data_IF_254324954294
#
_entry.id   IF_254324954294
#
_cell.length_a   1.000
_cell.length_b   1.000
_cell.length_c   1.000
_cell.angle_alpha   90.00
_cell.angle_beta   90.00
_cell.angle_gamma   90.00
#
_symmetry.space_group_name_H-M   'P 1'
#
loop_
_entity.id
_entity.type
_entity.pdbx_description
1 polymer ?
#
# COMPACT_ATOMS: atom_id res chain seq x y z
N UNK A 1 11.96 -57.86 -9.25
CA UNK A 1 11.85 -57.84 -10.48
C UNK A 1 10.18 -57.46 -11.06
N UNK A 2 9.40 -56.81 -11.74
CA UNK A 2 8.79 -56.88 -12.67
C UNK A 2 7.83 -55.04 -12.48
N UNK A 3 7.95 -54.11 -13.64
CA UNK A 3 7.58 -52.87 -14.14
C UNK A 3 6.38 -52.63 -14.44
N UNK A 4 6.16 -51.35 -14.43
CA UNK A 4 5.52 -51.00 -15.53
C UNK A 4 3.45 -51.17 -15.80
N UNK A 5 3.02 -50.12 -15.77
CA UNK A 5 2.61 -49.52 -16.73
C UNK A 5 1.28 -48.37 -16.47
N UNK A 6 1.45 -47.28 -17.36
CA UNK A 6 0.78 -45.84 -17.96
C UNK A 6 -0.04 -46.33 -19.29
N UNK A 7 -0.91 -45.82 -19.19
CA UNK A 7 -1.98 -45.63 -19.85
C UNK A 7 -2.98 -44.78 -19.54
N UNK A 8 -3.67 -43.40 -19.79
CA UNK A 8 -3.87 -42.39 -21.10
C UNK A 8 -5.08 -43.29 -21.29
N UNK A 9 -6.48 -42.85 -21.16
CA UNK A 9 -7.63 -42.96 -21.75
C UNK A 9 -7.92 -41.69 -22.21
N UNK A 10 -8.01 -41.56 -23.61
CA UNK A 10 -9.03 -40.44 -24.31
C UNK A 10 -10.73 -40.49 -24.15
N UNK A 11 -10.76 -38.78 -24.33
CA UNK A 11 -11.86 -38.00 -25.07
C UNK A 11 -12.34 -36.77 -24.74
N UNK A 12 -12.52 -36.12 -25.86
CA UNK A 12 -13.00 -35.17 -25.58
C UNK A 12 -14.59 -34.88 -25.49
N UNK A 13 -15.43 -34.25 -24.70
CA UNK A 13 -16.90 -33.45 -24.86
C UNK A 13 -16.52 -32.39 -24.77
N UNK A 14 -16.91 -31.69 -25.65
CA UNK A 14 -17.20 -30.13 -25.52
C UNK A 14 -19.09 -29.88 -25.03
N UNK A 15 -18.92 -29.21 -24.23
CA UNK A 15 -20.20 -29.06 -23.80
C UNK A 15 -20.36 -27.37 -23.57
N UNK A 16 -20.94 -26.62 -24.73
CA UNK A 16 -21.37 -25.63 -24.51
C UNK A 16 -22.80 -25.58 -23.87
N UNK A 17 -22.96 -24.84 -22.98
CA UNK A 17 -24.05 -24.50 -22.33
C UNK A 17 -24.12 -23.01 -21.66
N UNK A 18 -24.41 -22.44 -22.73
CA UNK A 18 -24.84 -20.77 -22.71
C UNK A 18 -26.06 -20.06 -22.02
N UNK A 19 -26.04 -19.02 -21.48
CA UNK A 19 -26.70 -18.16 -20.82
C UNK A 19 -27.40 -18.46 -19.43
N UNK A 20 -26.62 -17.41 -18.35
CA UNK A 20 -27.40 -17.11 -16.65
C UNK A 20 -26.73 -16.40 -16.23
N UNK A 21 -25.34 -16.12 -16.46
CA UNK A 21 -25.22 -14.73 -15.39
C UNK A 21 -25.75 -13.93 -15.62
N UNK A 22 -26.62 -13.54 -14.17
CA UNK A 22 -27.07 -11.90 -13.68
C UNK A 22 -26.05 -11.11 -14.09
N UNK A 23 -25.21 -10.33 -14.62
CA UNK A 23 -24.58 -9.26 -14.57
C UNK A 23 -25.42 -8.54 -14.54
N UNK A 24 -25.58 -8.17 -12.95
CA UNK A 24 -25.22 -6.68 -12.24
C UNK A 24 -24.82 -5.61 -13.07
N UNK A 25 -25.10 -4.54 -13.67
CA UNK A 25 -24.75 -3.64 -14.35
C UNK A 25 -23.86 -2.94 -13.64
N UNK A 26 -22.75 -3.13 -14.13
CA UNK A 26 -21.80 -2.34 -12.98
C UNK A 26 -21.16 -1.58 -14.52
N UNK A 27 -21.55 -1.35 -15.33
CA UNK A 27 -20.60 -1.03 -16.78
C UNK A 27 -21.82 0.29 -17.00
N UNK A 28 -22.85 -0.03 -16.92
CA UNK A 28 -24.15 1.34 -17.07
C UNK A 28 -23.23 2.29 -16.01
N UNK A 29 -23.15 1.74 -14.83
CA UNK A 29 -22.93 2.81 -13.77
C UNK A 29 -21.64 3.74 -13.75
N UNK A 30 -20.56 2.55 -14.38
CA UNK A 30 -19.12 3.49 -14.44
C UNK A 30 -19.32 4.86 -15.67
N UNK A 31 -20.42 4.62 -16.36
CA UNK A 31 -20.71 5.48 -17.17
C UNK A 31 -20.50 6.85 -17.37
N UNK A 32 -21.60 6.42 -16.50
CA UNK A 32 -22.78 8.02 -15.75
C UNK A 32 -21.81 8.94 -14.61
N UNK A 33 -20.71 8.18 -14.02
CA UNK A 33 -19.84 8.82 -13.10
C UNK A 33 -18.72 9.71 -13.41
N UNK A 34 -18.54 9.34 -14.93
CA UNK A 34 -17.63 10.46 -15.26
C UNK A 34 -17.99 11.53 -16.17
N UNK A 35 -19.35 11.80 -16.08
CA UNK A 35 -20.36 12.99 -16.86
C UNK A 35 -21.00 14.10 -15.27
N UNK A 36 -21.01 13.26 -14.27
CA UNK A 36 -20.98 14.18 -13.06
C UNK A 36 -19.45 14.63 -12.05
N UNK A 37 -18.19 14.12 -12.73
CA UNK A 37 -17.45 15.00 -12.09
C UNK A 37 -17.13 14.13 -10.60
N UNK A 38 -17.53 12.90 -10.09
CA UNK A 38 -17.61 12.34 -8.80
C UNK A 38 -16.09 11.33 -9.06
N UNK A 39 -15.17 11.74 -9.71
CA UNK A 39 -13.73 10.71 -9.21
C UNK A 39 -13.90 10.08 -7.81
N UNK A 40 -14.07 9.04 -7.91
CA UNK A 40 -14.24 8.24 -6.29
C UNK A 40 -12.99 8.68 -5.70
N UNK A 41 -12.78 9.54 -4.43
CA UNK A 41 -11.70 10.22 -3.48
C UNK A 41 -11.80 9.43 -2.76
N UNK A 42 -10.75 8.33 -3.24
CA UNK A 42 -9.74 7.25 -2.16
C UNK A 42 -9.44 7.81 -0.82
N UNK A 43 -10.25 8.61 -0.12
CA UNK A 43 -10.10 8.73 1.12
C UNK A 43 -9.82 7.58 2.09
N UNK A 44 -9.10 7.04 1.73
CA UNK A 44 -8.78 5.74 2.36
C UNK A 44 -7.04 6.14 3.80
N UNK A 45 -7.14 5.89 4.50
CA UNK A 45 -5.85 6.63 5.35
C UNK A 45 -4.51 6.06 4.38
N UNK A 46 -4.15 6.63 3.50
CA UNK A 46 -2.98 6.33 2.78
C UNK A 46 -1.81 5.88 3.92
N UNK A 47 -1.38 4.78 3.74
CA UNK A 47 0.20 4.52 4.40
C UNK A 47 1.35 4.91 3.40
N UNK A 48 2.07 5.82 4.02
CA UNK A 48 3.21 6.47 3.12
C UNK A 48 4.36 5.64 3.43
N UNK A 49 4.33 4.81 4.32
CA UNK A 49 5.58 3.23 5.08
C UNK A 49 5.38 2.61 3.41
N UNK A 50 6.55 2.58 2.66
CA UNK A 50 6.80 1.95 1.84
C UNK A 50 8.08 0.33 1.96
N UNK A 51 8.21 0.32 3.10
CA UNK A 51 9.32 -0.89 3.90
C UNK A 51 8.48 -1.95 4.33
N UNK A 52 8.46 -3.43 3.49
CA UNK A 52 7.45 -4.69 4.01
C UNK A 52 8.47 -5.86 4.89
N UNK A 53 9.46 -5.16 5.31
CA UNK A 53 10.29 -6.34 5.69
C UNK A 53 9.55 -6.50 7.26
N UNK A 54 9.50 -7.61 7.70
CA UNK A 54 8.72 -7.91 9.07
C UNK A 54 9.57 -8.54 9.65
N UNK A 55 10.87 -8.74 9.96
CA UNK A 55 11.38 -9.57 11.28
C UNK A 55 11.18 -10.35 12.37
N UNK A 56 10.59 -11.16 12.86
CA UNK A 56 9.62 -11.40 13.99
C UNK A 56 8.51 -11.17 13.87
N UNK A 57 7.85 -10.55 12.31
CA UNK A 57 6.69 -10.45 12.29
C UNK A 57 6.29 -9.30 12.62
N UNK A 58 7.41 -8.01 13.00
CA UNK A 58 7.43 -6.86 13.09
C UNK A 58 7.18 -5.94 12.00
N UNK A 59 6.70 -5.44 11.16
CA UNK A 59 6.16 -4.57 10.31
C UNK A 59 6.82 -3.09 11.08
N UNK A 60 6.87 -2.48 9.92
CA UNK A 60 6.94 -0.74 10.44
C UNK A 60 5.87 -0.05 10.37
N UNK A 61 5.88 0.74 11.26
CA UNK A 61 4.64 1.33 11.95
C UNK A 61 3.65 2.21 10.88
N UNK A 62 2.74 2.25 10.35
CA UNK A 62 2.12 3.05 9.08
C UNK A 62 2.49 4.33 9.33
N UNK A 63 2.72 5.45 8.27
CA UNK A 63 2.82 6.73 8.35
C UNK A 63 1.81 6.94 7.68
N UNK A 64 0.55 7.87 8.68
CA UNK A 64 -0.77 8.28 7.84
C UNK A 64 -0.81 9.50 7.88
N UNK A 65 -1.99 10.46 7.59
CA UNK A 65 -2.27 11.93 7.69
C UNK A 65 -2.81 12.18 8.90
N UNK A 66 -2.64 13.36 9.48
CA UNK A 66 -2.73 13.39 11.14
C UNK A 66 -3.79 14.40 10.90
N UNK A 67 -4.61 14.67 11.89
CA UNK A 67 -5.40 16.14 11.95
C UNK A 67 -5.06 17.73 12.04
N UNK A 68 -3.74 17.99 12.46
CA UNK A 68 -2.94 18.83 12.38
C UNK A 68 -2.48 19.10 10.91
N UNK A 69 -2.26 20.17 10.24
CA UNK A 69 -1.72 20.77 9.63
C UNK A 69 -0.24 21.12 9.52
N UNK A 70 -0.17 21.65 10.31
CA UNK A 70 1.26 21.74 11.17
C UNK A 70 2.12 20.74 10.87
N UNK A 71 1.67 19.87 11.42
CA UNK A 71 2.31 18.25 11.52
C UNK A 71 1.43 17.11 10.69
N UNK A 72 1.29 16.75 9.53
CA UNK A 72 0.59 16.04 8.45
C UNK A 72 0.57 14.43 8.67
N UNK A 73 1.97 14.05 9.16
CA UNK A 73 2.15 13.14 9.44
C UNK A 73 2.12 12.36 10.61
N UNK A 74 1.21 11.03 10.55
CA UNK A 74 1.39 10.71 12.31
C UNK A 74 1.92 9.21 12.25
N UNK A 75 2.26 8.69 13.15
CA UNK A 75 2.94 7.57 13.56
C UNK A 75 2.66 7.24 14.66
N UNK A 76 1.44 5.94 15.46
CA UNK A 76 1.40 5.67 16.27
C UNK A 76 1.04 6.64 17.39
N UNK A 77 0.38 7.71 16.57
CA UNK A 77 -0.55 8.88 17.33
C UNK A 77 0.10 10.22 18.20
N UNK A 78 2.33 9.80 17.71
CA UNK A 78 2.95 10.61 17.20
C UNK A 78 2.98 11.56 16.20
N UNK A 79 2.47 12.96 15.83
CA UNK A 79 2.93 13.58 14.77
C UNK A 79 4.01 13.88 14.25
N UNK A 80 4.27 14.41 13.08
CA UNK A 80 5.81 14.95 12.60
C UNK A 80 5.15 16.37 11.07
N UNK A 81 5.74 17.42 11.22
CA UNK A 81 5.96 18.13 10.12
C UNK A 81 6.49 17.44 8.79
N UNK A 82 7.52 16.76 8.77
CA UNK A 82 7.90 16.33 7.66
C UNK A 82 8.19 14.69 7.97
N UNK A 83 8.13 14.42 6.15
CA UNK A 83 7.87 13.14 6.23
C UNK A 83 8.93 12.00 6.32
N UNK A 84 10.35 12.30 6.88
CA UNK A 84 11.91 11.59 6.66
C UNK A 84 11.87 11.74 8.37
N UNK A 85 11.43 12.84 9.33
CA UNK A 85 11.00 12.37 10.61
C UNK A 85 10.21 11.32 10.67
N UNK A 86 8.85 11.49 10.47
CA UNK A 86 7.67 10.08 10.35
C UNK A 86 8.21 8.98 9.59
N UNK A 87 8.93 8.64 8.81
CA UNK A 87 9.46 7.49 8.46
C UNK A 87 10.70 6.57 9.45
N UNK A 88 11.63 7.87 9.86
CA UNK A 88 12.70 7.60 11.11
C UNK A 88 12.23 7.04 12.06
N UNK A 89 10.95 7.48 12.81
CA UNK A 89 10.14 7.24 13.90
C UNK A 89 9.70 5.82 14.01
N UNK A 90 9.20 5.54 11.88
CA UNK A 90 8.39 4.41 12.17
C UNK A 90 9.28 3.27 12.12
N UNK A 91 10.35 2.97 11.45
CA UNK A 91 11.64 2.56 11.67
C UNK A 91 11.91 2.21 13.05
N UNK A 92 12.30 3.22 13.70
CA UNK A 92 13.00 2.85 15.32
C UNK A 92 11.75 2.42 15.79
N UNK A 93 10.68 2.64 15.83
CA UNK A 93 9.42 1.88 16.41
C UNK A 93 9.05 0.35 16.26
N UNK A 94 9.70 -0.17 14.71
CA UNK A 94 9.68 -1.14 14.67
C UNK A 94 10.88 -2.15 14.92
N UNK A 95 12.39 -1.35 15.33
CA UNK A 95 13.59 -1.52 15.94
C UNK A 95 13.16 -2.37 16.94
N UNK A 96 12.35 -1.66 18.05
CA UNK A 96 12.11 -1.16 19.25
C UNK A 96 10.83 -2.58 19.29
N UNK A 97 10.19 -3.05 18.65
CA UNK A 97 9.52 -4.17 18.69
C UNK A 97 10.14 -5.50 18.77
N UNK A 98 11.06 -5.15 17.41
CA UNK A 98 11.21 -6.22 16.71
C UNK A 98 12.65 -7.25 17.62
N UNK A 99 12.93 -6.32 18.59
CA UNK A 99 14.16 -6.09 19.57
C UNK A 99 13.47 -6.88 21.10
N UNK A 100 12.42 -6.81 21.19
CA UNK A 100 11.20 -7.28 22.02
C UNK A 100 10.82 -8.75 21.33
N UNK A 101 10.79 -8.50 20.63
CA UNK A 101 10.66 -10.24 20.02
C UNK A 101 11.77 -11.02 20.15
N UNK A 102 13.07 -10.45 19.61
CA UNK A 102 14.20 -11.47 20.12
C UNK A 102 14.51 -11.56 21.01
N UNK A 103 14.37 -10.66 22.50
CA UNK A 103 14.81 -11.01 23.50
C UNK A 103 13.21 -11.72 24.38
N UNK A 104 12.19 -11.31 24.34
CA UNK A 104 11.29 -11.88 25.09
C UNK A 104 10.42 -13.44 23.90
N UNK A 105 10.29 -13.02 22.73
CA UNK A 105 9.38 -13.68 22.47
C UNK A 105 9.43 -14.95 22.01
N UNK A 106 8.94 -15.63 21.44
CA UNK A 106 9.23 -17.16 21.12
C UNK A 106 10.25 -17.76 20.26
N UNK A 107 10.02 -16.97 19.24
CA UNK A 107 11.35 -16.85 17.85
C UNK A 107 12.52 -16.10 18.24
N UNK A 108 13.45 -17.14 18.45
CA UNK A 108 14.88 -16.49 18.77
C UNK A 108 15.54 -16.36 17.50
N UNK A 109 16.21 -14.89 17.61
CA UNK A 109 17.12 -13.95 16.35
C UNK A 109 18.00 -13.16 16.90
N UNK A 110 19.34 -13.14 16.75
CA UNK A 110 19.68 -12.25 17.03
C UNK A 110 19.30 -10.27 16.83
N UNK A 111 19.20 -9.74 18.44
CA UNK A 111 18.79 -8.21 17.86
C UNK A 111 19.60 -7.42 16.69
N UNK A 112 20.76 -7.78 16.50
CA UNK A 112 21.64 -7.26 15.59
C UNK A 112 20.76 -7.74 14.36
N UNK A 113 20.13 -8.65 13.98
CA UNK A 113 19.27 -8.34 12.73
C UNK A 113 17.65 -7.22 12.89
N UNK A 114 17.61 -7.08 13.66
CA UNK A 114 17.13 -5.59 14.07
C UNK A 114 17.34 -4.63 13.17
N UNK A 115 18.54 -4.45 13.90
CA UNK A 115 19.72 -3.12 13.45
C UNK A 115 19.68 -2.99 12.22
N UNK A 116 20.01 -4.50 11.62
CA UNK A 116 20.26 -4.74 10.23
C UNK A 116 18.79 -4.20 9.22
N UNK A 117 17.70 -4.88 10.07
CA UNK A 117 16.12 -4.30 8.81
C UNK A 117 16.00 -3.11 9.31
N UNK A 118 16.30 -2.31 10.67
CA UNK A 118 16.22 -0.87 10.66
C UNK A 118 17.07 0.02 9.28
N UNK A 119 17.99 -0.39 9.46
CA UNK A 119 18.72 0.21 8.43
C UNK A 119 18.01 0.17 6.86
N UNK A 120 17.70 -1.26 6.69
CA UNK A 120 17.03 -0.92 5.41
C UNK A 120 15.64 -0.36 5.76
N UNK A 121 14.97 -0.59 6.71
CA UNK A 121 13.46 0.71 6.19
C UNK A 121 13.95 1.82 6.03
N UNK A 122 15.06 2.57 7.08
CA UNK A 122 15.27 4.15 6.64
C UNK A 122 15.71 4.23 5.30
N UNK A 123 16.39 3.39 4.45
CA UNK A 123 17.43 3.56 3.28
C UNK A 123 16.20 3.38 2.11
N UNK A 124 14.76 2.52 2.67
CA UNK A 124 13.44 2.33 2.15
C UNK A 124 12.77 3.77 2.10
N UNK A 125 12.85 4.82 3.33
CA UNK A 125 12.35 6.02 3.80
C UNK A 125 12.48 7.36 2.88
N UNK A 126 14.32 6.85 2.45
CA UNK A 126 14.76 7.78 1.85
C UNK A 126 14.45 7.60 0.23
N UNK A 127 14.47 6.40 -0.40
CA UNK A 127 14.57 6.29 -1.65
C UNK A 127 12.47 6.29 -2.18
N UNK A 128 11.78 6.65 -0.98
CA UNK A 128 10.66 6.88 -1.92
C UNK A 128 10.35 7.65 -2.15
N UNK A 129 9.29 8.19 -3.38
CA UNK A 129 8.85 8.97 -4.20
C UNK A 129 7.49 9.36 -3.60
N UNK A 130 7.02 8.63 -2.12
CA UNK A 130 5.58 8.87 -1.82
C UNK A 130 5.41 9.13 -0.40
N UNK A 131 6.01 10.97 -0.76
CA UNK A 131 6.21 11.34 0.69
C UNK A 131 5.07 12.62 1.16
N UNK A 132 4.05 12.46 0.33
CA UNK A 132 3.02 13.67 0.23
C UNK A 132 1.79 12.77 0.55
N UNK A 133 0.46 12.93 1.46
CA UNK A 133 -0.46 12.38 1.39
C UNK A 133 -1.37 13.35 -0.11
N UNK A 134 -1.40 12.35 -1.18
CA UNK A 134 -2.20 13.19 -2.26
C UNK A 134 -3.10 14.37 -1.61
N UNK A 135 -3.05 15.39 -2.35
CA UNK A 135 -4.14 16.44 -2.06
C UNK A 135 -5.24 16.36 -2.58
N UNK A 136 -6.38 16.82 -1.81
CA UNK A 136 -7.81 16.49 -3.23
C UNK A 136 -7.46 17.25 -4.19
N UNK A 137 -7.23 16.55 -5.15
CA UNK A 137 -6.92 16.98 -6.77
C UNK A 137 -8.69 17.93 -6.73
N UNK A 138 -8.81 19.21 -6.57
CA UNK A 138 -9.70 20.00 -6.83
C UNK A 138 -9.81 19.99 -8.34
N UNK A 139 -10.53 18.90 -9.42
CA UNK A 139 -10.68 18.93 -10.49
C UNK A 139 -12.13 19.64 -10.45
N UNK A 140 -11.95 21.24 -10.64
CA UNK A 140 -12.77 22.16 -10.20
C UNK A 140 -12.29 23.83 -9.95
N UNK A 141 -12.10 24.30 -10.99
CA UNK A 141 -12.54 25.51 -11.84
C UNK A 141 -12.25 26.67 -10.90
N UNK A 142 -11.10 27.25 -11.64
CA UNK A 142 -10.53 28.64 -11.86
C UNK A 142 -10.59 28.72 -13.40
N UNK A 143 -11.24 29.31 -13.89
CA UNK A 143 -11.58 29.51 -15.21
C UNK A 143 -10.04 30.23 -16.12
N UNK A 144 -8.58 29.64 -15.35
CA UNK A 144 -7.66 30.35 -16.13
C UNK A 144 -6.64 29.32 -17.83
N UNK A 145 -7.95 29.40 -18.59
CA UNK A 145 -7.57 28.58 -20.12
C UNK A 145 -6.39 29.60 -20.61
N UNK A 146 -5.31 29.88 -19.57
CA UNK A 146 -3.89 30.67 -20.29
C UNK A 146 -2.94 29.62 -20.55
N UNK A 147 -3.63 28.67 -21.42
CA UNK A 147 -2.88 27.79 -21.91
C UNK A 147 -3.29 27.58 -23.79
N UNK A 148 -3.90 28.52 -24.15
CA UNK A 148 -4.08 28.86 -25.68
C UNK A 148 -4.36 30.13 -26.23
N UNK A 149 -3.18 31.02 -25.27
CA UNK A 149 -2.96 32.33 -25.78
C UNK A 149 -1.45 32.59 -25.76
N UNK A 150 -0.51 32.03 -26.79
CA UNK A 150 0.44 32.45 -27.16
C UNK A 150 0.60 32.72 -29.52
N UNK A 151 0.40 33.89 -30.16
CA UNK A 151 -0.16 34.37 -30.89
C UNK A 151 1.01 33.45 -32.06
#
# INVERSE_FOLDING_TARGET
MKTMAVQVWWAAALVLSGAGARALDISDELGMGWKMGLLPRQAGSQNLQTFTGALGGVKASPITKSNNPDRPFEVEGDTFPDFSTAANRACDNQKNKCSEVANNGAQKFDVSKCDEQATECKAAGDSTTKQSFGEPVFAGTDGNFDIFCDP
#
